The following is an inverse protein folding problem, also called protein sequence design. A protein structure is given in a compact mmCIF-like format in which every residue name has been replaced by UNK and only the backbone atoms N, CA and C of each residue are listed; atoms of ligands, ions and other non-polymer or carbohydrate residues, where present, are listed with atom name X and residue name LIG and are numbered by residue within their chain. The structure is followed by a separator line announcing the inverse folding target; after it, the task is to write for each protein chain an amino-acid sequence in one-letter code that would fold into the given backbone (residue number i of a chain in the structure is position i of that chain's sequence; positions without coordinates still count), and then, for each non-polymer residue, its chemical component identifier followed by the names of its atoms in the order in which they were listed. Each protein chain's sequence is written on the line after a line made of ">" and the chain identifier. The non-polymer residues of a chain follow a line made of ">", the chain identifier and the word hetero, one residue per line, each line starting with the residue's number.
data_IF_170529364226
#
_entry.id   IF_170529364226
#
_cell.length_a   1.000
_cell.length_b   1.000
_cell.length_c   1.000
_cell.angle_alpha   90.00
_cell.angle_beta   90.00
_cell.angle_gamma   90.00
#
_symmetry.space_group_name_H-M   'P 1'
#
loop_
_entity.id
_entity.type
_entity.pdbx_description
1 polymer ?
#
# COMPACT_ATOMS: atom_id res chain seq x y z
N UNK A 1 9.91 37.01 -11.38
CA UNK A 1 9.38 36.07 -12.36
C UNK A 1 8.94 34.09 -11.49
N UNK A 2 7.53 34.06 -11.70
CA UNK A 2 7.48 32.49 -11.33
C UNK A 2 7.67 32.00 -12.41
N UNK A 3 8.50 30.58 -12.59
CA UNK A 3 8.76 29.86 -13.48
C UNK A 3 8.34 28.52 -13.28
N UNK A 4 6.51 27.94 -13.72
CA UNK A 4 5.92 27.23 -13.11
C UNK A 4 6.41 25.71 -13.89
N UNK A 5 6.22 24.47 -13.30
CA UNK A 5 7.03 23.24 -13.79
C UNK A 5 8.16 22.55 -14.72
N UNK A 6 8.91 21.88 -13.91
CA UNK A 6 8.21 20.23 -13.77
C UNK A 6 8.23 19.61 -12.73
N UNK A 7 7.49 18.71 -12.54
CA UNK A 7 7.60 17.78 -11.13
C UNK A 7 8.29 16.42 -11.74
N UNK A 8 9.21 16.75 -12.12
CA UNK A 8 9.92 15.47 -12.55
C UNK A 8 10.06 14.84 -11.58
N UNK A 9 9.48 13.42 -11.53
CA UNK A 9 9.55 12.05 -10.87
C UNK A 9 10.28 12.20 -9.06
N UNK A 10 9.02 12.34 -8.31
CA UNK A 10 9.29 11.94 -7.03
C UNK A 10 9.76 11.01 -6.33
N UNK A 11 9.51 9.88 -7.33
CA UNK A 11 10.22 8.17 -7.32
C UNK A 11 10.83 7.64 -8.59
N UNK A 12 11.32 7.24 -8.73
CA UNK A 12 12.03 5.97 -9.91
C UNK A 12 11.46 5.01 -10.13
N UNK A 13 10.81 4.35 -8.99
CA UNK A 13 10.21 2.59 -9.53
C UNK A 13 8.96 2.63 -8.76
N UNK A 14 8.02 2.03 -8.74
CA UNK A 14 6.90 1.54 -8.12
C UNK A 14 7.13 0.14 -7.26
N UNK A 15 7.37 -0.09 -6.15
CA UNK A 15 7.71 -1.47 -5.59
C UNK A 15 6.41 -2.16 -5.11
N UNK A 16 5.98 -3.33 -5.95
CA UNK A 16 4.22 -4.29 -5.44
C UNK A 16 5.31 -4.93 -3.81
N UNK A 17 4.45 -4.17 -3.37
CA UNK A 17 4.52 -5.56 -1.80
C UNK A 17 3.62 -6.40 -1.81
N UNK A 18 4.42 -7.23 -1.05
CA UNK A 18 3.04 -8.69 -1.09
C UNK A 18 3.27 -9.41 0.71
N UNK A 19 2.67 -9.81 1.45
CA UNK A 19 3.10 -10.15 2.17
C UNK A 19 2.02 -11.88 2.23
N UNK A 20 2.72 -12.56 2.89
CA UNK A 20 2.50 -14.20 3.68
C UNK A 20 1.29 -13.84 4.81
N UNK A 21 -0.54 -14.13 4.54
CA UNK A 21 -0.76 -14.36 5.64
C UNK A 21 -0.50 -15.36 6.99
N UNK A 22 0.11 -16.59 6.26
CA UNK A 22 0.56 -17.45 8.17
C UNK A 22 1.90 -17.06 8.24
N UNK A 23 2.64 -16.29 7.37
CA UNK A 23 3.80 -15.87 7.94
C UNK A 23 3.46 -14.16 8.86
N UNK A 24 2.24 -13.91 8.73
CA UNK A 24 2.24 -12.83 9.91
C UNK A 24 1.16 -13.08 10.94
N UNK A 25 0.59 -14.60 10.88
CA UNK A 25 -0.44 -14.89 11.81
C UNK A 25 0.73 -15.84 12.45
N UNK A 26 1.68 -15.91 12.41
CA UNK A 26 2.35 -16.94 13.61
C UNK A 26 2.87 -15.93 14.42
N UNK A 27 2.65 -14.84 14.46
CA UNK A 27 3.39 -14.22 15.66
C UNK A 27 1.94 -13.16 16.17
N UNK A 28 1.35 -12.96 15.41
CA UNK A 28 -0.05 -12.48 15.51
C UNK A 28 -1.81 -13.18 15.99
N UNK A 29 -2.90 -12.69 16.25
CA UNK A 29 -4.03 -13.46 16.83
C UNK A 29 -4.81 -12.80 15.29
N UNK A 30 -4.57 -13.82 14.20
CA UNK A 30 -5.70 -13.55 13.32
C UNK A 30 -7.32 -14.07 13.43
N UNK A 31 -7.88 -12.83 13.01
CA UNK A 31 -9.50 -13.13 12.86
C UNK A 31 -9.80 -14.21 11.78
N UNK A 32 -9.61 -13.79 10.42
CA UNK A 32 -9.59 -14.41 9.44
C UNK A 32 -9.29 -16.00 9.97
N UNK A 33 -10.41 -16.97 9.53
CA UNK A 33 -10.21 -18.71 9.40
C UNK A 33 -10.98 -19.08 8.59
N UNK A 34 -10.54 -20.27 7.24
CA UNK A 34 -9.22 -20.25 7.32
C UNK A 34 -8.43 -19.34 6.64
N UNK A 35 -6.84 -19.23 7.31
CA UNK A 35 -5.98 -18.58 7.16
C UNK A 35 -5.83 -18.75 5.41
N UNK A 36 -5.57 -17.46 4.25
CA UNK A 36 -5.44 -17.58 2.71
C UNK A 36 -4.22 -18.19 2.68
N UNK A 37 -4.25 -18.86 1.89
CA UNK A 37 -2.80 -19.44 1.49
C UNK A 37 -2.07 -19.39 -0.01
N UNK A 38 -2.66 -18.04 -0.30
CA UNK A 38 -1.86 -16.91 -1.05
C UNK A 38 -1.51 -15.97 -0.23
N UNK A 39 -0.38 -15.41 -1.04
CA UNK A 39 -0.09 -13.42 -1.11
C UNK A 39 -1.02 -12.71 -1.43
N UNK A 40 -1.09 -11.91 -0.21
CA UNK A 40 -1.87 -10.41 -0.81
C UNK A 40 -1.80 -9.41 -0.57
N UNK A 41 -1.82 -8.11 -1.50
CA UNK A 41 -1.08 -7.36 -1.58
C UNK A 41 -1.24 -6.18 -0.37
N UNK A 42 0.23 -5.72 0.29
CA UNK A 42 0.30 -4.88 0.88
C UNK A 42 0.76 -3.69 0.93
N UNK A 43 0.71 -3.36 -0.32
CA UNK A 43 0.84 -1.84 -0.92
C UNK A 43 1.62 -1.60 -2.07
N UNK A 44 1.75 -0.35 -2.89
CA UNK A 44 2.30 0.06 -3.95
C UNK A 44 3.01 1.19 -3.74
N UNK A 45 4.08 1.18 -3.55
CA UNK A 45 5.24 2.36 -3.05
C UNK A 45 6.17 2.85 -3.63
N UNK A 46 6.16 4.35 -4.07
CA UNK A 46 6.50 4.95 -5.18
C UNK A 46 7.98 4.66 -3.97
N UNK A 47 9.41 4.57 -4.39
CA UNK A 47 10.60 4.38 -4.13
C UNK A 47 11.66 5.11 -5.36
N UNK A 48 12.44 5.16 -4.55
CA UNK A 48 14.07 5.53 -5.51
C UNK A 48 15.36 4.63 -5.41
N UNK A 49 16.10 4.85 -6.24
CA UNK A 49 17.18 3.95 -6.07
C UNK A 49 18.15 4.30 -4.94
N UNK A 50 17.65 5.37 -3.93
CA UNK A 50 18.38 5.78 -3.04
C UNK A 50 17.73 5.53 -1.50
N UNK A 51 17.31 4.26 -1.98
CA UNK A 51 16.01 3.50 -1.10
C UNK A 51 15.45 4.64 -0.07
N UNK A 52 15.16 5.62 -0.59
CA UNK A 52 13.95 6.63 0.31
C UNK A 52 12.71 6.32 -0.57
N UNK A 53 11.65 6.03 0.70
CA UNK A 53 10.32 6.02 0.05
C UNK A 53 8.97 7.40 0.20
N UNK A 54 9.33 8.31 -0.60
CA UNK A 54 8.38 9.30 -0.89
C UNK A 54 7.10 9.12 -0.24
N UNK A 55 6.30 9.74 0.54
CA UNK A 55 4.99 9.78 1.36
C UNK A 55 4.53 10.52 2.11
N UNK A 56 3.16 11.18 2.04
CA UNK A 56 2.64 12.11 2.67
C UNK A 56 3.06 13.53 1.96
N UNK A 57 2.94 12.81 0.47
CA UNK A 57 2.79 13.88 -0.61
C UNK A 57 1.94 15.39 0.01
N UNK A 58 2.42 16.51 -0.31
CA UNK A 58 1.43 17.43 -0.46
C UNK A 58 0.24 17.41 -1.89
N UNK A 59 -0.75 16.80 -1.42
CA UNK A 59 -1.79 16.74 -2.32
C UNK A 59 -3.06 16.68 -1.96
N UNK A 60 -4.11 17.28 -2.68
CA UNK A 60 -5.35 17.57 -2.22
C UNK A 60 -6.44 16.59 -2.40
N UNK A 61 -5.98 15.55 -3.00
CA UNK A 61 -6.98 14.25 -3.33
C UNK A 61 -6.91 13.66 -1.83
N UNK A 62 -7.73 13.54 -1.33
CA UNK A 62 -8.41 12.66 -0.36
C UNK A 62 -8.64 11.35 -0.98
N UNK A 63 -8.61 10.22 0.20
CA UNK A 63 -8.89 8.69 -0.49
C UNK A 63 -10.66 9.01 -0.32
N UNK A 64 -10.98 8.09 -1.33
CA UNK A 64 -12.74 8.59 -1.55
C UNK A 64 -13.56 7.58 -0.49
N UNK A 65 -14.45 8.19 -0.36
CA UNK A 65 -15.16 7.57 0.96
C UNK A 65 -15.72 6.22 0.49
N UNK A 66 -16.05 6.28 -0.90
CA UNK A 66 -17.09 5.17 -1.28
C UNK A 66 -16.25 3.80 -2.24
N UNK A 67 -15.64 3.31 -1.37
CA UNK A 67 -14.23 2.46 -2.21
C UNK A 67 -15.00 0.72 -2.41
N UNK A 68 -16.16 0.61 -2.69
CA UNK A 68 -16.35 -0.41 -2.91
C UNK A 68 -15.69 -2.03 -3.78
N UNK A 69 -14.95 -0.96 -4.99
CA UNK A 69 -14.26 -1.79 -5.73
C UNK A 69 -12.75 -2.16 -4.68
N UNK A 70 -12.23 -1.43 -3.99
CA UNK A 70 -11.18 -1.47 -2.78
C UNK A 70 -11.44 -2.52 -2.43
N UNK A 71 -12.72 -2.50 -1.37
CA UNK A 71 -13.28 -3.55 -0.46
C UNK A 71 -13.13 -5.00 -0.83
N UNK A 72 -13.50 -5.35 -2.35
CA UNK A 72 -13.74 -6.31 -2.79
C UNK A 72 -12.46 -6.95 -3.37
N UNK A 73 -11.62 -6.22 -3.30
CA UNK A 73 -10.16 -6.77 -4.49
C UNK A 73 -9.26 -6.64 -3.45
N UNK A 74 -8.64 -5.56 -2.50
CA UNK A 74 -7.98 -5.51 -1.35
C UNK A 74 -8.63 -5.95 0.31
N UNK A 75 -7.98 -6.96 0.62
CA UNK A 75 -8.61 -7.85 1.50
C UNK A 75 -8.00 -7.21 2.96
N UNK A 76 -8.52 -6.07 3.33
CA UNK A 76 -8.23 -4.66 4.74
C UNK A 76 -8.20 -5.63 5.50
N UNK A 77 -9.49 -6.33 5.88
CA UNK A 77 -9.75 -7.30 6.94
C UNK A 77 -8.22 -7.91 7.62
N UNK A 78 -7.53 -8.53 6.77
CA UNK A 78 -6.26 -9.08 6.77
C UNK A 78 -5.05 -7.95 7.55
N UNK A 79 -5.51 -6.38 7.25
CA UNK A 79 -4.39 -5.42 7.26
C UNK A 79 -4.73 -4.59 8.64
N UNK A 80 -6.09 -4.91 8.99
CA UNK A 80 -6.77 -3.96 9.93
C UNK A 80 -6.71 -4.25 11.36
N UNK A 81 -6.10 -5.48 11.35
CA UNK A 81 -6.01 -5.82 12.71
C UNK A 81 -4.24 -6.14 12.87
N UNK A 82 -3.24 -6.07 11.66
CA UNK A 82 -2.00 -5.68 12.23
C UNK A 82 -1.00 -4.76 13.08
#
# INVERSE_FOLDING_TARGET
>A
SQLSSPSYGAYDYLALSEFWPNGVCINKNCIVQPIPEFFSVHGLWPSTFSKDQPRNCNSPHRFPANVKYIDKNWNDSLVKNM
#
